data_IF_725323558186
#
_entry.id   IF_725323558186
#
_cell.length_a   1.000
_cell.length_b   1.000
_cell.length_c   1.000
_cell.angle_alpha   90.00
_cell.angle_beta   90.00
_cell.angle_gamma   90.00
#
_symmetry.space_group_name_H-M   'P 1'
#
loop_
_entity.id
_entity.type
_entity.pdbx_description
1 polymer ?
#
# COMPACT_ATOMS: atom_id res chain seq x y z
N UNK A 1 2.19 69.83 32.81
CA UNK A 1 2.79 70.66 31.88
C UNK A 1 2.46 70.50 29.95
N UNK A 2 1.41 70.65 29.55
CA UNK A 2 1.05 70.72 27.90
C UNK A 2 1.32 69.18 27.32
N UNK A 3 -0.01 68.53 27.36
CA UNK A 3 -1.09 68.57 26.22
C UNK A 3 -0.56 69.41 25.15
N UNK A 4 -1.45 68.21 23.79
CA UNK A 4 -1.27 68.82 22.70
C UNK A 4 -0.70 68.09 21.73
N UNK A 5 -1.00 67.08 21.01
CA UNK A 5 -2.08 66.99 19.75
C UNK A 5 -2.25 65.67 19.30
N UNK A 6 -3.71 65.62 19.56
CA UNK A 6 -4.70 64.20 18.30
C UNK A 6 -4.20 64.73 17.01
N UNK A 7 -3.99 63.63 16.02
CA UNK A 7 -4.76 64.18 14.75
C UNK A 7 -4.54 62.48 13.84
N UNK A 8 -5.89 61.74 14.43
CA UNK A 8 -6.41 60.74 13.44
C UNK A 8 -6.09 61.70 11.59
N UNK A 9 -6.02 60.49 11.10
CA UNK A 9 -6.97 60.62 10.00
C UNK A 9 -6.44 59.28 9.37
N UNK A 10 -8.15 58.82 9.51
CA UNK A 10 -8.56 57.76 8.36
C UNK A 10 -8.76 57.93 6.93
N UNK A 11 -7.21 57.17 6.39
CA UNK A 11 -7.67 57.78 4.72
C UNK A 11 -8.27 55.89 4.37
N UNK A 12 -9.08 55.58 4.21
CA UNK A 12 -9.47 54.45 3.38
C UNK A 12 -9.68 54.45 2.10
N UNK A 13 -8.81 53.54 1.22
CA UNK A 13 -9.62 52.85 0.05
C UNK A 13 -9.68 53.12 -1.18
N UNK A 14 -8.95 53.04 -1.71
CA UNK A 14 -9.04 52.55 -3.39
C UNK A 14 -8.45 51.97 -4.18
N UNK A 15 -8.42 50.43 -4.88
CA UNK A 15 -7.99 50.04 -5.96
C UNK A 15 -6.74 49.32 -6.66
N UNK A 16 -6.39 48.34 -6.22
CA UNK A 16 -5.14 47.64 -6.90
C UNK A 16 -5.02 46.51 -6.56
N UNK A 17 -6.41 45.70 -7.06
CA UNK A 17 -5.94 44.18 -7.40
C UNK A 17 -5.09 44.24 -8.73
N UNK A 18 -3.99 43.53 -8.38
CA UNK A 18 -2.83 42.76 -9.50
C UNK A 18 -2.30 41.50 -8.93
N UNK A 19 -2.40 40.28 -9.04
CA UNK A 19 -1.98 38.61 -9.02
C UNK A 19 -0.98 38.85 -8.22
N UNK A 20 -0.58 37.89 -7.05
CA UNK A 20 0.67 37.72 -6.88
C UNK A 20 1.08 36.70 -7.73
N UNK A 21 2.24 36.60 -8.05
CA UNK A 21 2.47 35.65 -8.51
C UNK A 21 3.65 34.35 -8.15
N UNK A 22 3.18 34.36 -7.04
CA UNK A 22 3.78 33.26 -5.99
C UNK A 22 3.15 32.18 -5.27
N UNK A 23 1.77 31.71 -6.24
CA UNK A 23 1.17 30.02 -5.66
C UNK A 23 1.83 29.67 -7.03
N UNK A 24 2.89 29.21 -6.93
CA UNK A 24 3.00 28.33 -8.32
C UNK A 24 2.92 26.97 -7.48
N UNK A 25 1.73 25.64 -8.08
CA UNK A 25 1.28 24.96 -7.96
C UNK A 25 2.30 24.03 -7.12
N UNK A 26 2.08 23.53 -5.41
CA UNK A 26 3.27 22.85 -5.00
C UNK A 26 2.11 21.05 -4.82
N UNK A 27 1.30 20.91 -5.91
CA UNK A 27 0.82 19.34 -6.25
C UNK A 27 0.82 18.82 -7.63
N UNK A 28 2.21 18.48 -7.61
CA UNK A 28 2.60 17.16 -8.61
C UNK A 28 3.79 16.98 -8.43
N UNK A 29 4.86 16.97 -7.46
CA UNK A 29 6.05 15.86 -7.45
C UNK A 29 6.15 15.15 -5.69
N UNK A 30 4.50 14.52 -5.65
CA UNK A 30 5.32 13.61 -4.25
C UNK A 30 4.83 12.02 -5.15
N UNK A 31 5.49 11.71 -6.17
CA UNK A 31 5.36 10.32 -6.63
C UNK A 31 6.83 9.42 -6.57
N UNK A 32 7.65 10.32 -6.32
CA UNK A 32 8.68 10.00 -6.52
C UNK A 32 10.05 9.58 -5.85
N UNK A 33 9.46 9.27 -4.58
CA UNK A 33 10.26 8.34 -3.07
C UNK A 33 9.23 7.66 -2.65
N UNK A 34 8.22 6.46 -3.61
CA UNK A 34 7.63 6.03 -2.98
C UNK A 34 8.79 4.43 -2.58
N UNK A 35 9.11 4.60 -1.41
CA UNK A 35 9.67 2.91 -0.85
C UNK A 35 8.47 2.18 -0.99
N UNK A 36 9.02 0.90 -1.87
CA UNK A 36 8.33 -0.33 -1.98
C UNK A 36 6.71 -0.84 -1.04
N UNK A 37 7.47 -0.64 0.02
CA UNK A 37 7.11 -0.47 1.60
C UNK A 37 6.17 0.42 1.67
N UNK A 38 6.06 1.17 0.93
CA UNK A 38 4.66 2.46 1.02
C UNK A 38 3.61 1.84 0.32
N UNK A 39 3.39 1.12 -0.58
CA UNK A 39 2.13 0.84 -1.44
C UNK A 39 1.72 -0.92 -1.10
N UNK A 40 2.55 -1.14 0.13
CA UNK A 40 1.50 -2.36 1.24
C UNK A 40 1.84 -2.55 2.59
N UNK A 41 1.05 -2.12 3.04
CA UNK A 41 0.94 -1.85 4.63
C UNK A 41 -0.08 -3.02 5.54
N UNK A 42 0.01 -3.29 6.64
CA UNK A 42 -0.84 -3.99 7.23
C UNK A 42 -1.88 -3.40 7.59
N UNK A 43 -2.93 -4.29 7.57
CA UNK A 43 -4.36 -4.28 7.68
C UNK A 43 -4.58 -3.19 8.97
N UNK A 44 -4.30 -3.81 10.04
CA UNK A 44 -4.41 -3.31 11.53
C UNK A 44 -3.65 -3.49 12.41
N UNK A 45 -3.79 -3.01 14.20
CA UNK A 45 -2.67 -3.33 14.64
C UNK A 45 -2.78 -4.54 15.83
N UNK A 46 -3.38 -5.75 14.94
CA UNK A 46 -4.16 -6.63 15.86
C UNK A 46 -2.50 -7.77 16.04
N UNK A 47 -2.69 -8.83 16.99
CA UNK A 47 -0.97 -8.88 16.57
C UNK A 47 -1.03 -10.38 15.57
N UNK A 48 -0.48 -10.66 15.06
CA UNK A 48 0.25 -11.25 13.71
C UNK A 48 1.39 -12.92 14.05
N UNK A 49 1.35 -13.68 13.45
CA UNK A 49 2.46 -14.32 13.54
C UNK A 49 3.33 -14.14 13.22
N UNK A 50 3.57 -13.38 12.08
CA UNK A 50 4.63 -12.90 10.84
C UNK A 50 4.59 -11.78 10.90
N UNK A 51 5.95 -11.46 11.80
CA UNK A 51 6.79 -10.09 11.51
C UNK A 51 7.70 -10.46 10.08
N UNK A 52 7.16 -8.50 9.48
CA UNK A 52 7.66 -8.71 8.23
C UNK A 52 9.17 -7.59 8.55
N UNK A 53 10.13 -8.42 7.68
CA UNK A 53 11.05 -7.37 8.08
C UNK A 53 11.35 -6.41 6.66
N UNK A 54 11.13 -7.27 5.64
CA UNK A 54 11.01 -6.36 4.38
C UNK A 54 10.05 -6.87 3.10
N UNK A 55 9.17 -5.87 2.06
CA UNK A 55 8.41 -6.63 1.21
C UNK A 55 9.71 -5.59 0.22
N UNK A 56 9.91 -6.14 -0.77
CA UNK A 56 10.36 -5.31 -2.02
C UNK A 56 9.92 -5.44 -3.59
N UNK A 57 9.44 -4.19 -4.42
CA UNK A 57 8.72 -5.05 -5.65
C UNK A 57 9.97 -4.01 -6.51
N UNK A 58 9.74 -5.02 -7.69
CA UNK A 58 10.61 -4.77 -8.80
C UNK A 58 10.11 -4.63 -10.02
N UNK A 59 9.43 -3.55 -10.71
CA UNK A 59 9.72 -2.75 -10.34
C UNK A 59 8.95 -1.76 -9.28
N UNK A 60 9.38 -1.19 -8.37
CA UNK A 60 9.20 -0.43 -7.50
C UNK A 60 7.69 0.15 -7.32
N UNK A 61 6.67 0.26 -8.86
CA UNK A 61 5.71 0.56 -8.94
C UNK A 61 5.59 -0.58 -10.54
N UNK A 62 4.02 -0.91 -9.68
CA UNK A 62 3.59 -2.20 -10.89
C UNK A 62 3.24 -1.12 -12.37
N UNK A 63 3.15 -2.23 -13.31
CA UNK A 63 3.27 -1.31 -14.47
C UNK A 63 2.61 -2.76 -15.43
N UNK A 64 1.64 -2.23 -16.29
CA UNK A 64 1.21 -3.72 -16.85
C UNK A 64 2.09 -3.71 -18.45
N UNK A 65 1.74 -5.22 -18.27
CA UNK A 65 2.79 -5.43 -19.08
C UNK A 65 3.95 -5.85 -19.09
N UNK A 66 4.46 -5.98 -17.98
CA UNK A 66 5.84 -6.22 -17.21
C UNK A 66 5.33 -7.14 -16.05
N UNK A 67 6.85 -7.93 -15.93
CA UNK A 67 6.74 -8.98 -14.39
C UNK A 67 6.64 -8.13 -13.43
N UNK A 68 6.29 -8.40 -12.40
CA UNK A 68 6.36 -7.47 -11.01
C UNK A 68 6.56 -9.03 -10.17
N UNK A 69 8.72 -8.74 -9.91
CA UNK A 69 9.54 -9.31 -8.62
C UNK A 69 8.95 -8.62 -7.62
N UNK A 70 8.42 -9.99 -6.86
CA UNK A 70 8.46 -9.74 -4.94
C UNK A 70 9.47 -10.51 -4.67
N UNK A 71 10.41 -9.82 -3.25
CA UNK A 71 11.03 -9.80 -2.64
C UNK A 71 10.96 -10.10 -1.22
N UNK A 72 10.69 -10.78 -0.75
CA UNK A 72 10.22 -11.00 0.85
C UNK A 72 10.94 -11.60 1.95
N UNK A 73 10.90 -11.17 3.59
CA UNK A 73 11.41 -11.28 3.98
C UNK A 73 10.61 -11.05 5.24
N UNK A 74 10.73 -12.32 6.02
CA UNK A 74 10.07 -12.15 7.90
C UNK A 74 10.26 -13.00 8.53
N UNK A 75 10.10 -13.16 9.68
CA UNK A 75 9.88 -14.20 10.62
C UNK A 75 8.84 -14.61 11.21
N UNK A 76 8.71 -15.96 10.87
CA UNK A 76 7.53 -16.36 11.90
C UNK A 76 7.75 -16.56 12.96
N UNK A 77 6.61 -16.59 14.42
CA UNK A 77 7.07 -16.90 15.94
C UNK A 77 6.49 -18.18 16.25
N UNK A 78 5.33 -18.73 15.22
CA UNK A 78 4.98 -20.01 15.33
C UNK A 78 4.97 -20.90 14.02
N UNK A 79 4.95 -22.24 14.10
CA UNK A 79 4.71 -22.90 12.64
C UNK A 79 3.20 -22.38 12.00
N UNK A 80 3.61 -22.79 10.88
CA UNK A 80 1.94 -22.52 9.75
C UNK A 80 1.82 -23.39 9.43
N UNK A 81 0.57 -24.25 10.06
CA UNK A 81 0.13 -25.50 9.83
C UNK A 81 -0.34 -25.83 7.97
N UNK A 82 -0.51 -27.35 8.04
CA UNK A 82 -1.72 -27.51 6.50
C UNK A 82 -3.28 -26.74 7.20
N UNK A 83 -3.87 -26.86 5.96
CA UNK A 83 -5.64 -25.99 6.11
C UNK A 83 -5.39 -24.97 6.57
N UNK A 84 -4.01 -24.33 6.18
CA UNK A 84 -4.45 -22.56 6.56
C UNK A 84 -4.84 -21.97 5.46
N UNK A 85 -5.76 -21.08 5.96
CA UNK A 85 -6.18 -20.10 4.27
C UNK A 85 -6.10 -18.79 4.45
N UNK A 86 -6.23 -18.21 2.92
CA UNK A 86 -6.01 -17.49 2.76
C UNK A 86 -7.56 -16.73 2.14
N UNK A 87 -7.56 -14.96 2.68
CA UNK A 87 -8.71 -14.24 1.82
C UNK A 87 -8.27 -13.43 1.23
N UNK A 88 -8.57 -13.22 -0.26
CA UNK A 88 -8.18 -12.52 -0.68
C UNK A 88 -9.61 -11.26 -1.59
N UNK A 89 -8.98 -9.87 -0.83
CA UNK A 89 -10.54 -9.01 -1.67
C UNK A 89 -9.60 -7.88 -2.31
N UNK A 90 -9.66 -8.07 -3.96
CA UNK A 90 -9.78 -6.87 -4.93
C UNK A 90 -10.42 -6.10 -5.41
N UNK A 91 -10.55 -4.67 -5.02
CA UNK A 91 -11.31 -3.76 -5.20
C UNK A 91 -10.93 -2.85 -6.05
N UNK A 92 -11.40 -2.38 -7.61
CA UNK A 92 -11.02 -0.95 -8.55
C UNK A 92 -12.01 0.06 -7.65
N UNK A 93 -11.44 1.13 -7.53
CA UNK A 93 -11.89 2.07 -6.75
C UNK A 93 -12.66 1.86 -5.24
N UNK A 94 -13.78 1.73 -5.39
CA UNK A 94 -15.34 1.31 -4.40
C UNK A 94 -15.53 0.35 -4.71
N UNK A 95 -15.63 -0.24 -5.97
CA UNK A 95 -16.14 -1.46 -6.36
C UNK A 95 -15.37 -2.81 -6.13
N UNK A 96 -16.12 -3.88 -5.57
CA UNK A 96 -15.15 -5.15 -5.05
C UNK A 96 -15.26 -5.81 -5.81
N UNK A 97 -14.25 -6.28 -6.90
CA UNK A 97 -13.78 -7.13 -8.27
C UNK A 97 -14.05 -8.55 -7.95
N UNK A 98 -13.02 -8.68 -7.06
CA UNK A 98 -13.02 -10.22 -6.36
C UNK A 98 -12.90 -10.56 -5.02
N UNK A 99 -13.66 -11.57 -4.38
CA UNK A 99 -13.49 -11.78 -3.73
C UNK A 99 -13.68 -13.15 -2.93
N UNK A 100 -12.03 -14.24 -3.14
CA UNK A 100 -11.53 -15.37 -3.04
C UNK A 100 -10.86 -16.00 -1.67
N UNK A 101 -11.45 -17.25 -1.28
CA UNK A 101 -10.60 -18.11 -0.36
C UNK A 101 -10.26 -19.21 -0.99
N UNK A 102 -9.02 -19.52 -0.71
CA UNK A 102 -8.31 -20.35 -1.15
C UNK A 102 -6.83 -21.36 0.07
N UNK A 103 -6.96 -22.15 -0.12
CA UNK A 103 -5.77 -23.03 0.75
C UNK A 103 -4.61 -22.29 0.56
N UNK A 104 -3.70 -21.52 1.42
CA UNK A 104 -2.46 -21.19 1.81
C UNK A 104 -1.20 -22.03 1.19
N UNK A 105 -1.70 -23.07 1.58
CA UNK A 105 -0.34 -24.52 1.65
C UNK A 105 -0.88 -24.94 -0.08
N UNK A 106 -1.70 -24.69 -0.23
CA UNK A 106 -1.62 -25.02 -1.99
C UNK A 106 -1.29 -24.57 -2.84
N UNK A 107 -0.94 -23.26 -2.37
CA UNK A 107 -0.69 -22.11 -3.59
C UNK A 107 0.85 -21.96 -2.90
N UNK A 108 1.35 -21.90 -1.91
CA UNK A 108 2.49 -21.54 -1.97
C UNK A 108 3.57 -23.00 -2.53
N UNK A 109 2.84 -24.35 -2.64
CA UNK A 109 4.02 -24.84 -3.35
C UNK A 109 4.11 -24.39 -4.44
N UNK A 110 3.73 -23.44 -5.07
CA UNK A 110 3.64 -22.89 -6.34
C UNK A 110 5.29 -21.70 -6.25
N UNK A 111 5.67 -21.99 -5.02
CA UNK A 111 6.90 -21.14 -4.49
C UNK A 111 7.81 -22.14 -4.14
N UNK A 112 7.88 -23.51 -4.10
CA UNK A 112 8.60 -24.49 -3.50
C UNK A 112 8.95 -24.31 -1.87
N UNK A 113 8.08 -24.14 -1.42
CA UNK A 113 7.45 -23.97 0.40
C UNK A 113 6.35 -25.32 0.52
N UNK A 114 6.80 -25.82 0.99
CA UNK A 114 5.77 -26.85 1.64
C UNK A 114 4.92 -26.59 2.97
N UNK A 115 3.83 -26.57 3.67
CA UNK A 115 3.26 -26.72 4.56
C UNK A 115 3.63 -28.34 5.56
N UNK A 116 4.00 -28.45 6.66
CA UNK A 116 3.76 -27.06 7.55
C UNK A 116 5.37 -25.99 7.80
N UNK A 117 4.84 -25.20 7.53
CA UNK A 117 5.98 -23.77 7.43
C UNK A 117 6.46 -23.59 8.99
N UNK A 118 7.87 -24.09 9.26
CA UNK A 118 8.40 -23.87 10.49
C UNK A 118 8.54 -22.57 10.75
N UNK A 119 8.03 -22.46 12.38
CA UNK A 119 8.59 -20.93 13.04
C UNK A 119 9.99 -20.98 12.77
N UNK A 120 10.47 -19.33 12.66
CA UNK A 120 12.10 -18.88 11.66
C UNK A 120 12.03 -18.05 10.88
N UNK A 121 12.39 -17.72 9.82
CA UNK A 121 13.37 -16.43 8.86
C UNK A 121 12.57 -17.50 7.87
N UNK A 122 11.52 -16.37 7.50
CA UNK A 122 10.71 -17.26 6.25
C UNK A 122 11.21 -16.10 4.88
N UNK A 123 11.67 -16.36 3.64
CA UNK A 123 11.93 -15.51 2.47
C UNK A 123 11.13 -16.03 1.33
N UNK A 124 10.83 -15.06 0.41
CA UNK A 124 10.10 -15.94 -0.64
C UNK A 124 10.47 -14.84 -1.92
N UNK A 125 10.91 -15.54 -3.27
CA UNK A 125 11.02 -14.54 -4.59
C UNK A 125 9.99 -15.43 -5.22
N UNK A 126 9.11 -14.53 -5.74
CA UNK A 126 8.16 -14.39 -6.74
C UNK A 126 7.98 -13.56 -7.86
N UNK A 127 8.55 -14.19 -9.26
CA UNK A 127 7.50 -13.18 -10.34
C UNK A 127 6.49 -13.57 -10.75
N UNK A 128 5.28 -12.10 -11.54
CA UNK A 128 3.93 -12.51 -11.64
C UNK A 128 3.91 -11.48 -12.92
N UNK A 129 3.86 -12.23 -13.93
CA UNK A 129 3.24 -11.42 -14.91
C UNK A 129 2.16 -10.78 -14.55
N UNK A 130 2.02 -9.09 -15.25
CA UNK A 130 1.07 -8.10 -14.90
C UNK A 130 0.47 -7.86 -16.41
N UNK A 131 -0.77 -8.55 -16.84
CA UNK A 131 -1.31 -8.27 -17.88
C UNK A 131 -1.37 -6.68 -18.80
N UNK A 132 -1.47 -6.67 -20.23
CA UNK A 132 -1.52 -5.29 -20.61
C UNK A 132 -3.32 -4.98 -20.57
N UNK A 133 -3.72 -5.61 -20.55
CA UNK A 133 -5.25 -5.45 -20.60
C UNK A 133 -5.97 -5.44 -19.14
N UNK A 134 -5.55 -4.86 -18.31
CA UNK A 134 -5.66 -4.35 -16.91
C UNK A 134 -6.55 -2.52 -16.76
N UNK A 135 -7.54 -2.73 -16.88
CA UNK A 135 -8.40 -1.68 -16.96
C UNK A 135 -7.59 -0.30 -15.87
N UNK A 136 -7.82 1.00 -16.55
CA UNK A 136 -7.53 2.04 -15.33
C UNK A 136 -7.81 2.29 -14.18
N UNK A 137 -7.10 2.66 -13.26
CA UNK A 137 -7.97 2.96 -11.72
C UNK A 137 -6.77 2.67 -11.06
N UNK A 138 -7.19 2.91 -9.25
CA UNK A 138 -6.55 2.87 -8.38
C UNK A 138 -7.44 1.04 -7.71
N UNK A 139 -6.10 0.00 -7.89
CA UNK A 139 -6.51 -1.01 -7.09
C UNK A 139 -6.44 -1.21 -5.97
N UNK A 140 -6.99 -1.91 -4.59
CA UNK A 140 -6.89 -2.23 -3.62
C UNK A 140 -6.46 -3.94 -3.18
N UNK A 141 -5.56 -4.32 -2.86
CA UNK A 141 -5.91 -5.98 -2.47
C UNK A 141 -5.53 -5.83 -1.15
N UNK A 142 -6.64 -6.55 -0.83
CA UNK A 142 -6.15 -7.17 0.64
C UNK A 142 -6.21 -8.27 1.06
N UNK A 143 -5.13 -9.11 1.42
CA UNK A 143 -5.03 -10.45 1.77
C UNK A 143 -5.03 -10.63 3.61
N UNK A 144 -5.69 -11.62 3.81
CA UNK A 144 -5.71 -11.95 5.60
C UNK A 144 -5.71 -13.89 4.98
N UNK A 145 -3.69 -13.89 5.93
CA UNK A 145 -4.19 -15.46 6.41
C UNK A 145 -4.15 -15.93 7.47
N UNK A 146 -5.06 -16.93 7.73
CA UNK A 146 -5.29 -17.47 8.83
C UNK A 146 -5.21 -18.63 9.37
N UNK A 147 -4.99 -19.47 9.95
CA UNK A 147 -4.51 -21.03 10.52
C UNK A 147 -6.24 -21.37 10.82
N UNK A 148 -6.49 -22.83 10.96
CA UNK A 148 -6.81 -23.29 11.15
C UNK A 148 -7.80 -23.15 12.48
N UNK A 149 -6.97 -23.27 13.44
CA UNK A 149 -7.25 -22.67 15.17
C UNK A 149 -8.00 -21.43 15.02
N UNK A 150 -7.90 -20.64 13.86
CA UNK A 150 -8.14 -18.88 13.91
C UNK A 150 -6.94 -17.74 14.12
N UNK A 151 -5.98 -18.84 14.15
CA UNK A 151 -4.65 -17.54 14.49
C UNK A 151 -4.23 -16.88 13.24
N UNK A 152 -3.95 -15.60 13.66
CA UNK A 152 -3.67 -14.71 12.15
C UNK A 152 -2.52 -14.65 12.34
N UNK A 153 -2.05 -15.79 10.55
CA UNK A 153 -0.67 -15.56 10.43
C UNK A 153 -0.35 -13.73 9.84
N UNK A 154 -0.95 -13.11 8.90
CA UNK A 154 -0.67 -11.62 8.42
C UNK A 154 -2.00 -11.29 7.53
N UNK A 155 -2.11 -10.05 7.93
CA UNK A 155 -3.21 -9.05 6.98
C UNK A 155 -2.19 -7.94 6.24
N UNK A 156 -2.15 -8.16 5.19
CA UNK A 156 -1.80 -7.12 3.92
C UNK A 156 -2.81 -6.50 3.33
N UNK A 157 -2.47 -5.11 3.14
CA UNK A 157 -3.40 -4.25 2.14
C UNK A 157 -2.51 -3.28 0.90
N UNK A 158 -2.49 -4.37 0.10
CA UNK A 158 -1.61 -3.49 -1.13
C UNK A 158 -2.37 -2.40 -2.16
N UNK A 159 -1.68 -1.55 -2.58
CA UNK A 159 -2.46 -0.72 -3.39
C UNK A 159 -1.70 -0.49 -5.13
N UNK A 160 -2.23 -0.22 -5.55
CA UNK A 160 -1.43 -0.22 -7.25
C UNK A 160 -2.29 0.72 -7.76
N UNK A 161 -1.60 1.88 -8.78
CA UNK A 161 -1.99 2.97 -9.26
C UNK A 161 -2.22 2.42 -10.94
N UNK A 162 -3.17 2.43 -11.89
CA UNK A 162 -2.80 2.11 -13.28
C UNK A 162 -3.74 3.32 -14.16
N UNK A 163 -2.72 4.49 -14.64
CA UNK A 163 -3.24 5.40 -15.09
C UNK A 163 -3.60 5.31 -16.58
N UNK A 164 -4.81 5.67 -16.98
CA UNK A 164 -5.30 5.75 -18.59
C UNK A 164 -3.83 6.38 -19.27
N UNK A 165 -4.06 5.48 -20.19
CA UNK A 165 -2.94 6.13 -21.08
C UNK A 165 -3.39 6.85 -22.04
#
# INVERSE_FOLDING_TARGET
MKLLLFTFIFTAILAGVQCLPGFFMQDEVEAYMSDSTTLITKCDRQPDLLTIEYIRLNPEIPVRGKNLEIDFKGYLSEQVPEGTQVEIVVKLGLVQLLRKRFDFCDKIQEIDEKCPIPEGEVTFHKEVELPNQIPPGKYTVRAVIVTPENKRVTCLVGTAFFPRR
#
